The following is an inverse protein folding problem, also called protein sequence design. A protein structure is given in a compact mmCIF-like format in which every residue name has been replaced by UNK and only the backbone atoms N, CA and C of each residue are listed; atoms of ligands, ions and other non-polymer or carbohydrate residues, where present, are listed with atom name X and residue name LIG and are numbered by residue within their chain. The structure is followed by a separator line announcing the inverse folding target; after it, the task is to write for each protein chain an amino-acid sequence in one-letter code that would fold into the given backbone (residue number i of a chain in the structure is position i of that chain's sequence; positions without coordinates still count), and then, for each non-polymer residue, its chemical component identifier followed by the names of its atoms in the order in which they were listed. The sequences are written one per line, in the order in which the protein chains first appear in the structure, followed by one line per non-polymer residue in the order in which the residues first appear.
data_IF_563529038108
#
_entry.id   IF_563529038108
#
_cell.length_a   1.000
_cell.length_b   1.000
_cell.length_c   1.000
_cell.angle_alpha   90.00
_cell.angle_beta   90.00
_cell.angle_gamma   90.00
#
_symmetry.space_group_name_H-M   'P 1'
#
loop_
_entity.id
_entity.type
_entity.pdbx_description
1 polymer ?
#
# COMPACT_ATOMS: atom_id res chain seq x y z
N UNK A 1 11.71 -2.60 -6.41
CA UNK A 1 11.21 -1.91 -5.75
C UNK A 1 11.49 -0.62 -5.42
N UNK A 2 10.70 0.43 -5.49
CA UNK A 2 11.38 1.93 -5.63
C UNK A 2 11.33 2.10 -3.69
N UNK A 3 12.95 2.18 -3.33
CA UNK A 3 13.04 2.78 -1.79
C UNK A 3 13.65 4.18 -1.91
N UNK A 4 12.99 5.28 -1.05
CA UNK A 4 12.56 6.09 -0.84
C UNK A 4 13.73 6.48 0.26
N UNK A 5 14.55 5.63 0.94
CA UNK A 5 15.59 5.44 2.00
C UNK A 5 15.35 6.40 3.29
N UNK A 6 16.00 6.56 4.09
CA UNK A 6 15.94 7.29 5.40
C UNK A 6 15.88 8.48 5.64
N UNK A 7 15.54 9.34 4.68
CA UNK A 7 15.18 10.55 4.48
C UNK A 7 13.91 11.02 3.74
N UNK A 8 12.77 9.85 3.66
CA UNK A 8 11.65 9.88 3.49
C UNK A 8 10.94 10.80 3.69
N UNK A 9 10.35 11.80 3.21
CA UNK A 9 8.81 12.61 3.48
C UNK A 9 7.87 11.72 3.36
N UNK A 10 6.55 12.60 4.03
CA UNK A 10 5.00 12.32 3.25
C UNK A 10 4.87 12.26 2.22
N UNK A 11 5.29 13.36 1.55
CA UNK A 11 5.41 14.05 0.45
C UNK A 11 5.99 12.97 -0.91
N UNK A 12 6.86 12.92 -0.56
CA UNK A 12 8.27 12.00 -0.98
C UNK A 12 7.09 10.97 -1.44
N UNK A 13 6.76 10.18 -0.30
CA UNK A 13 5.94 8.78 -0.29
C UNK A 13 4.55 8.99 -1.20
N UNK A 14 3.77 10.25 -1.34
CA UNK A 14 2.48 9.74 -1.81
C UNK A 14 2.77 10.61 -3.13
N UNK A 15 4.08 11.28 -3.52
CA UNK A 15 4.12 11.39 -5.06
C UNK A 15 4.67 10.62 -5.65
N UNK A 16 5.38 9.36 -4.60
CA UNK A 16 5.71 8.17 -5.62
C UNK A 16 4.80 6.81 -5.57
N UNK A 17 3.50 7.18 -4.68
CA UNK A 17 2.87 6.52 -4.58
C UNK A 17 1.75 6.47 -6.05
N UNK A 18 1.15 8.18 -6.15
CA UNK A 18 0.63 8.65 -6.81
C UNK A 18 1.25 8.15 -8.42
N UNK A 19 2.52 8.14 -8.52
CA UNK A 19 2.95 8.53 -10.06
C UNK A 19 2.87 6.52 -10.38
N UNK A 20 3.18 5.83 -8.92
CA UNK A 20 3.08 4.33 -9.46
C UNK A 20 1.97 3.59 -9.83
N UNK A 21 0.74 4.41 -9.03
CA UNK A 21 -0.99 3.95 -9.24
C UNK A 21 -1.23 4.65 -11.35
N UNK A 22 -0.06 5.52 -11.67
CA UNK A 22 -0.70 6.02 -13.03
C UNK A 22 0.11 5.28 -14.22
N UNK A 23 1.60 4.34 -13.75
CA UNK A 23 2.19 4.04 -14.47
C UNK A 23 1.25 2.57 -14.89
N UNK A 24 1.04 2.41 -16.36
CA UNK A 24 0.72 1.29 -16.85
C UNK A 24 1.67 0.05 -17.31
N UNK A 25 2.55 0.30 -16.49
CA UNK A 25 3.37 -0.89 -16.32
C UNK A 25 3.18 -1.65 -14.58
N UNK A 26 2.45 -0.92 -13.83
CA UNK A 26 1.93 -1.22 -12.70
C UNK A 26 0.93 -1.81 -12.60
N UNK A 27 0.74 -2.84 -11.91
CA UNK A 27 -0.84 -3.56 -11.95
C UNK A 27 -1.32 -3.56 -10.34
N UNK A 28 -0.44 -3.56 -9.55
CA UNK A 28 -0.49 -3.40 -7.88
C UNK A 28 0.42 -3.05 -7.08
N UNK A 29 0.20 -2.09 -6.28
CA UNK A 29 1.10 -1.51 -5.43
C UNK A 29 0.95 -2.09 -3.60
N UNK A 30 2.41 -2.57 -3.27
CA UNK A 30 2.74 -2.85 -2.02
C UNK A 30 3.15 -1.80 -1.43
N UNK A 31 2.61 -1.13 -0.61
CA UNK A 31 3.49 0.28 0.12
C UNK A 31 3.73 -0.72 1.24
N UNK A 32 5.19 0.22 1.62
CA UNK A 32 5.89 -0.31 2.92
C UNK A 32 5.92 1.28 3.32
N UNK A 33 5.26 1.29 4.57
CA UNK A 33 4.85 2.57 5.18
C UNK A 33 5.86 2.25 6.77
N UNK A 34 7.11 2.88 6.36
CA UNK A 34 7.74 2.81 7.63
C UNK A 34 8.02 4.27 8.54
N UNK A 35 7.60 4.29 9.88
CA UNK A 35 7.13 5.32 10.62
C UNK A 35 8.71 5.67 11.47
N UNK A 36 9.78 5.35 10.95
CA UNK A 36 11.17 5.55 11.53
C UNK A 36 11.81 6.56 10.93
N UNK A 37 11.59 7.10 10.01
CA UNK A 37 12.13 8.01 9.39
C UNK A 37 11.65 9.41 9.94
N UNK A 38 12.71 10.21 10.18
CA UNK A 38 11.84 11.54 10.59
C UNK A 38 11.20 12.38 10.03
N UNK A 39 11.18 12.44 8.17
CA UNK A 39 10.32 12.83 7.54
C UNK A 39 8.68 12.64 7.61
N UNK A 40 8.55 11.61 8.34
CA UNK A 40 7.66 10.28 8.08
C UNK A 40 6.39 10.84 9.18
N UNK A 41 5.36 11.45 9.13
CA UNK A 41 4.76 11.50 10.14
C UNK A 41 3.22 10.73 10.48
N UNK A 42 2.33 11.17 11.39
CA UNK A 42 1.14 10.26 11.57
C UNK A 42 0.29 10.32 10.30
N UNK A 43 0.23 11.52 9.79
CA UNK A 43 0.05 12.31 8.84
C UNK A 43 -0.50 11.71 7.30
N UNK A 44 0.67 10.56 7.56
CA UNK A 44 1.16 9.72 6.06
C UNK A 44 -0.22 9.00 5.99
N UNK A 45 -0.90 7.79 7.05
CA UNK A 45 -2.04 7.57 6.78
C UNK A 45 -2.96 7.67 6.33
N UNK A 46 -3.55 9.35 6.64
CA UNK A 46 -4.32 10.36 6.04
C UNK A 46 -4.65 10.67 4.54
N UNK A 47 -2.95 10.53 4.49
CA UNK A 47 -2.71 10.83 2.11
C UNK A 47 -2.77 10.34 1.83
N UNK A 48 -2.25 8.87 2.60
CA UNK A 48 -1.97 7.65 1.85
C UNK A 48 -3.87 6.78 1.51
N UNK A 49 -4.76 7.44 2.59
CA UNK A 49 -6.39 6.73 2.77
C UNK A 49 -6.70 7.74 1.32
N UNK A 50 -6.33 8.82 1.50
CA UNK A 50 -7.22 10.05 0.79
C UNK A 50 -6.43 9.71 -0.82
N UNK A 51 -5.77 9.04 -1.15
CA UNK A 51 -4.55 8.78 -2.52
C UNK A 51 -5.79 7.26 -3.12
N UNK A 52 -5.62 6.59 -1.87
CA UNK A 52 -6.17 5.15 -2.61
C UNK A 52 -7.57 4.97 -2.84
N UNK A 53 -8.17 6.11 -1.76
CA UNK A 53 -9.95 6.19 -2.18
C UNK A 53 -10.39 5.98 -3.80
N UNK A 54 -9.24 6.56 -4.49
CA UNK A 54 -10.16 7.34 -5.92
C UNK A 54 -8.88 5.84 -6.86
N UNK A 55 -7.98 5.40 -6.06
CA UNK A 55 -7.26 4.21 -6.95
C UNK A 55 -7.92 3.25 -7.90
N UNK A 56 -7.55 3.22 -9.01
CA UNK A 56 -8.23 1.86 -9.64
C UNK A 56 -7.56 0.95 -9.66
N UNK A 57 -5.97 1.27 -8.89
CA UNK A 57 -5.36 -0.20 -9.00
C UNK A 57 -5.24 -0.85 -7.44
N UNK A 58 -5.20 -2.06 -6.92
CA UNK A 58 -5.44 -2.45 -5.67
C UNK A 58 -3.89 -1.87 -4.85
N UNK A 59 -3.78 -1.58 -3.67
CA UNK A 59 -2.45 -0.51 -2.65
C UNK A 59 -3.19 -1.29 -1.54
N UNK A 60 -1.75 -2.53 -1.22
CA UNK A 60 -1.83 -2.79 0.00
C UNK A 60 -0.85 -2.49 0.43
N UNK A 61 -1.32 -2.19 2.02
CA UNK A 61 -0.03 -1.15 3.06
C UNK A 61 0.04 -2.31 3.82
N UNK A 62 1.95 -1.97 4.12
CA UNK A 62 2.62 -2.33 5.38
C UNK A 62 2.97 -1.55 6.06
N UNK A 63 2.28 -1.88 7.96
CA UNK A 63 2.90 -0.78 8.51
C UNK A 63 3.96 -1.38 9.88
N UNK A 64 5.34 -0.72 9.88
CA UNK A 64 5.81 -1.62 10.80
C UNK A 64 6.82 -0.82 11.55
N UNK A 65 7.61 -0.84 12.45
CA UNK A 65 8.80 -0.52 13.09
C UNK A 65 7.92 1.01 13.89
N UNK A 66 7.23 1.12 14.79
CA UNK A 66 7.30 2.38 15.65
C UNK A 66 6.07 2.02 17.09
N UNK A 67 5.98 2.86 18.07
CA UNK A 67 5.20 2.72 19.01
C UNK A 67 3.74 2.49 19.05
N UNK A 68 3.42 2.84 17.67
CA UNK A 68 2.22 3.10 17.45
C UNK A 68 1.88 2.21 16.36
N UNK A 69 2.13 1.17 15.25
CA UNK A 69 2.09 0.33 14.30
C UNK A 69 0.71 0.04 14.17
N UNK A 70 0.44 -0.60 15.38
CA UNK A 70 -1.42 -1.28 15.18
C UNK A 70 -2.16 -0.15 15.32
N UNK A 71 -2.15 0.85 15.40
CA UNK A 71 -2.77 2.14 15.92
C UNK A 71 -3.12 2.47 14.27
N UNK A 72 -1.57 2.61 13.18
CA UNK A 72 -1.53 3.05 12.32
C UNK A 72 -2.67 1.88 11.19
N UNK A 73 -2.37 0.69 11.69
CA UNK A 73 -3.10 -0.52 11.15
C UNK A 73 -4.61 -0.30 10.88
N UNK A 74 -5.03 0.03 12.44
CA UNK A 74 -6.49 0.30 12.42
C UNK A 74 -7.21 1.47 11.85
N UNK A 75 -6.39 2.63 11.75
CA UNK A 75 -6.75 3.55 11.09
C UNK A 75 -7.12 3.27 9.68
N UNK A 76 -5.63 2.73 8.91
CA UNK A 76 -6.34 2.58 7.64
C UNK A 76 -7.12 1.82 7.56
N UNK A 77 -7.69 0.57 8.28
CA UNK A 77 -9.06 0.36 7.71
C UNK A 77 -9.84 0.79 8.46
N UNK A 78 -10.72 1.69 9.26
CA UNK A 78 -11.37 2.94 9.55
C UNK A 78 -11.52 3.70 8.04
N UNK A 79 -10.46 4.25 7.56
CA UNK A 79 -10.61 4.93 6.38
C UNK A 79 -10.39 3.41 4.73
N UNK A 80 -10.78 2.37 4.93
CA UNK A 80 -11.13 1.31 4.14
C UNK A 80 -10.14 0.99 2.95
N UNK A 81 -8.55 1.23 4.07
CA UNK A 81 -7.01 0.46 3.40
C UNK A 81 -7.38 -0.44 4.18
N UNK A 82 -6.55 -1.17 3.51
CA UNK A 82 -6.27 -2.54 3.53
C UNK A 82 -4.87 -2.41 4.41
N UNK A 83 -4.77 -2.48 5.58
CA UNK A 83 -3.71 -2.97 5.86
C UNK A 83 -2.67 -4.12 7.10
N UNK A 84 -1.34 -4.49 6.66
CA UNK A 84 -1.09 -5.55 7.52
C UNK A 84 0.02 -5.22 8.26
N UNK A 85 0.21 -6.02 9.44
CA UNK A 85 1.45 -5.01 10.58
C UNK A 85 2.72 -5.84 10.06
N UNK A 86 2.49 -7.12 8.72
CA UNK A 86 4.24 -7.64 8.62
C UNK A 86 4.45 -7.81 6.95
N UNK A 87 5.60 -7.59 6.12
CA UNK A 87 5.75 -8.05 4.84
C UNK A 87 5.19 -9.21 4.37
N UNK A 88 5.48 -10.49 5.42
CA UNK A 88 5.16 -11.82 4.36
C UNK A 88 3.21 -11.48 4.26
N UNK A 89 2.86 -11.10 5.74
CA UNK A 89 1.34 -10.74 5.11
C UNK A 89 0.71 -9.97 4.15
N UNK A 90 1.37 -9.15 3.93
CA UNK A 90 1.12 -7.77 2.66
C UNK A 90 1.32 -8.80 1.54
N UNK A 91 2.45 -9.29 1.40
CA UNK A 91 2.72 -10.04 0.01
C UNK A 91 1.87 -11.35 0.26
N UNK A 92 1.09 -12.00 0.98
CA UNK A 92 0.38 -13.25 0.91
C UNK A 92 -1.04 -12.25 -0.21
N UNK A 93 -1.13 -11.57 0.74
CA UNK A 93 -2.48 -10.66 0.15
C UNK A 93 -2.38 -10.01 -0.95
N UNK A 94 -1.25 -9.42 -1.70
CA UNK A 94 -0.91 -9.72 -3.04
C UNK A 94 -1.29 -10.48 -4.10
N UNK A 95 -0.61 -11.77 -3.31
CA UNK A 95 -0.96 -13.55 -3.73
C UNK A 95 -2.17 -13.31 -4.40
N UNK A 96 -2.99 -13.37 -3.32
CA UNK A 96 -4.19 -13.62 -3.22
C UNK A 96 -5.45 -12.89 -4.41
N UNK A 97 -4.81 -11.43 -4.59
CA UNK A 97 -5.44 -10.89 -5.61
C UNK A 97 -4.83 -11.06 -6.87
N UNK A 98 -3.95 -11.29 -7.24
CA UNK A 98 -3.47 -12.59 -8.59
C UNK A 98 -4.23 -13.52 -8.90
N UNK A 99 -3.85 -14.47 -8.12
CA UNK A 99 -4.53 -15.36 -8.26
C UNK A 99 -6.40 -15.43 -8.25
N UNK A 100 -7.25 -14.99 -7.67
CA UNK A 100 -8.61 -14.41 -7.54
C UNK A 100 -8.51 -14.23 -9.12
N UNK A 101 -7.61 -12.92 -9.92
CA UNK A 101 -7.82 -12.53 -10.82
C UNK A 101 -7.56 -13.74 -11.95
N UNK A 102 -6.49 -14.22 -11.89
CA UNK A 102 -6.52 -15.56 -12.91
C UNK A 102 -7.78 -16.29 -12.51
N UNK A 103 -8.29 -16.30 -11.72
CA UNK A 103 -9.46 -17.61 -11.05
C UNK A 103 -10.88 -16.30 -12.20
N UNK A 104 -10.29 -15.27 -11.76
CA UNK A 104 -12.02 -14.54 -12.92
C UNK A 104 -11.76 -15.16 -14.23
N UNK A 105 -10.67 -14.92 -14.79
CA UNK A 105 -10.02 -15.03 -16.52
C UNK A 105 -10.53 -16.02 -16.53
N UNK A 106 -10.06 -17.34 -15.99
CA UNK A 106 -10.33 -18.73 -16.35
C UNK A 106 -12.25 -18.98 -16.19
N UNK A 107 -12.72 -18.52 -15.25
CA UNK A 107 -13.96 -18.76 -15.63
C UNK A 107 -14.53 -17.77 -16.73
N UNK A 108 -14.33 -16.30 -16.86
CA UNK A 108 -14.71 -16.09 -18.30
C UNK A 108 -14.16 -16.50 -19.20
N UNK A 109 -13.46 -17.87 -19.42
CA UNK A 109 -13.11 -18.40 -20.89
C UNK A 109 -12.00 -17.27 -21.06
N UNK A 110 -11.21 -16.74 -20.77
CA UNK A 110 -10.13 -16.02 -21.36
C UNK A 110 -8.81 -16.80 -20.23
N UNK A 111 -7.64 -17.14 -21.52
CA UNK A 111 -6.77 -17.50 -20.88
C UNK A 111 -5.75 -17.05 -19.41
#
# INVERSE_FOLDING_TARGET
PVDLTASATDDMTINTLAVLLEDEGVDVVLCIALFAPPGISDGLIRKIAGLVSDAAKPVIVVSQFGPFTDGHISRLYDYGVVGFPSVPRGVRAVRWIVERAHMDSWLAGKP
#
